data_IF_502344191509
#
_entry.id   IF_502344191509
#
_cell.length_a   1.000
_cell.length_b   1.000
_cell.length_c   1.000
_cell.angle_alpha   90.00
_cell.angle_beta   90.00
_cell.angle_gamma   90.00
#
_symmetry.space_group_name_H-M   'P 1'
#
loop_
_entity.id
_entity.type
_entity.pdbx_description
1 polymer ?
#
# COMPACT_ATOMS: atom_id res chain seq x y z
N UNK A 1 28.96 -11.66 7.96
CA UNK A 1 28.03 -12.90 8.68
C UNK A 1 26.83 -12.73 9.58
N UNK A 2 25.71 -13.26 9.79
CA UNK A 2 24.83 -14.30 8.61
C UNK A 2 23.63 -13.34 8.28
N UNK A 3 23.45 -13.73 6.93
CA UNK A 3 22.26 -13.41 6.51
C UNK A 3 20.71 -13.94 7.68
N UNK A 4 20.10 -12.66 7.61
CA UNK A 4 19.21 -12.71 8.42
C UNK A 4 18.03 -13.96 7.83
N UNK A 5 18.18 -15.21 8.61
CA UNK A 5 16.66 -16.40 8.16
C UNK A 5 15.38 -15.45 8.74
N UNK A 6 15.09 -14.56 7.87
CA UNK A 6 13.64 -14.26 8.55
C UNK A 6 12.46 -15.73 8.10
N UNK A 7 12.63 -16.37 9.00
CA UNK A 7 11.61 -17.68 8.95
C UNK A 7 10.42 -17.21 9.82
N UNK A 8 9.38 -16.57 9.19
CA UNK A 8 7.72 -15.90 8.88
C UNK A 8 7.45 -17.37 8.49
N UNK A 9 6.68 -18.41 9.31
CA UNK A 9 5.98 -19.11 8.97
C UNK A 9 4.62 -18.44 8.54
N UNK A 10 4.46 -18.06 7.71
CA UNK A 10 3.49 -17.23 7.22
C UNK A 10 1.97 -18.32 7.50
N UNK A 11 0.87 -17.74 8.00
CA UNK A 11 -0.27 -18.28 7.98
C UNK A 11 -1.02 -19.16 6.90
N UNK A 12 -0.89 -20.46 6.77
CA UNK A 12 -1.65 -21.40 5.62
C UNK A 12 -2.65 -20.55 5.46
N UNK A 13 -3.43 -19.79 6.12
CA UNK A 13 -5.01 -19.10 6.14
C UNK A 13 -5.03 -17.90 5.42
N UNK A 14 -3.56 -17.19 5.64
CA UNK A 14 -3.64 -15.71 4.97
C UNK A 14 -2.91 -16.12 3.27
N UNK A 15 -1.86 -17.48 2.99
CA UNK A 15 -2.00 -18.05 1.66
C UNK A 15 -2.90 -18.43 0.78
N UNK A 16 -3.93 -19.44 1.68
CA UNK A 16 -5.40 -19.61 1.31
C UNK A 16 -6.36 -18.54 0.50
N UNK A 17 -6.13 -17.61 1.89
CA UNK A 17 -7.16 -16.30 1.37
C UNK A 17 -6.37 -15.43 0.11
N UNK A 18 -5.14 -15.38 0.01
CA UNK A 18 -4.42 -14.96 -1.05
C UNK A 18 -4.46 -15.29 -2.61
N UNK A 19 -4.52 -16.70 -2.01
CA UNK A 19 -5.18 -17.63 -3.39
C UNK A 19 -6.33 -17.67 -3.93
N UNK A 20 -7.36 -17.44 -3.01
CA UNK A 20 -8.76 -17.19 -3.26
C UNK A 20 -9.01 -15.80 -4.11
N UNK A 21 -8.31 -14.95 -2.88
CA UNK A 21 -8.68 -13.60 -4.06
C UNK A 21 -7.94 -13.35 -5.50
N UNK A 22 -6.76 -13.92 -5.51
CA UNK A 22 -6.01 -14.20 -6.78
C UNK A 22 -6.82 -14.90 -7.83
N UNK A 23 -7.64 -16.10 -7.66
CA UNK A 23 -8.25 -16.94 -8.68
C UNK A 23 -9.93 -16.49 -9.10
N UNK A 24 -10.51 -16.43 -8.34
CA UNK A 24 -11.38 -16.21 -7.99
C UNK A 24 -11.89 -14.33 -8.53
N UNK A 25 -10.68 -13.41 -8.22
CA UNK A 25 -11.21 -11.78 -8.44
C UNK A 25 -10.09 -11.51 -9.12
N UNK A 26 -8.78 -12.12 -8.97
CA UNK A 26 -7.65 -10.91 -9.97
C UNK A 26 -7.45 -11.84 -11.77
N UNK A 27 -7.69 -13.10 -11.89
CA UNK A 27 -7.27 -13.81 -12.73
C UNK A 27 -9.01 -14.19 -13.27
N UNK A 28 -9.65 -14.78 -12.86
CA UNK A 28 -11.60 -15.03 -13.39
C UNK A 28 -11.44 -13.72 -14.46
N UNK A 29 -11.77 -12.83 -14.14
CA UNK A 29 -12.48 -11.84 -14.60
C UNK A 29 -11.75 -11.20 -16.24
N UNK A 30 -10.32 -11.72 -16.32
CA UNK A 30 -9.93 -11.67 -17.61
C UNK A 30 -10.29 -13.01 -18.63
N UNK A 31 -10.58 -14.16 -18.19
CA UNK A 31 -10.33 -15.43 -18.59
C UNK A 31 -12.22 -14.90 -19.37
N UNK A 32 -12.35 -15.87 -20.52
CA UNK A 32 -13.63 -15.62 -21.20
C UNK A 32 -14.65 -16.50 -20.38
N UNK A 33 -15.32 -17.37 -21.05
CA UNK A 33 -16.44 -18.31 -20.83
C UNK A 33 -16.04 -19.24 -19.86
N UNK A 34 -17.28 -19.88 -19.11
CA UNK A 34 -17.50 -20.59 -18.27
C UNK A 34 -16.35 -21.92 -18.37
N UNK A 35 -16.27 -22.47 -18.95
CA UNK A 35 -15.36 -23.62 -19.42
C UNK A 35 -13.96 -23.29 -19.17
N UNK A 36 -12.85 -22.37 -19.63
CA UNK A 36 -11.68 -21.81 -19.68
C UNK A 36 -11.71 -21.13 -18.07
N UNK A 37 -12.97 -20.79 -17.28
CA UNK A 37 -12.76 -20.41 -16.14
C UNK A 37 -11.81 -21.96 -14.90
N UNK A 38 -12.96 -22.68 -15.13
CA UNK A 38 -12.75 -24.13 -14.80
C UNK A 38 -12.04 -24.66 -14.82
N UNK A 39 -11.33 -24.67 -15.88
CA UNK A 39 -9.35 -25.48 -15.77
C UNK A 39 -8.66 -24.97 -15.05
N UNK A 40 -8.92 -23.62 -15.46
CA UNK A 40 -7.78 -22.52 -15.37
C UNK A 40 -7.91 -22.39 -13.46
N UNK A 41 -8.70 -22.59 -13.22
CA UNK A 41 -9.11 -22.39 -11.40
C UNK A 41 -8.20 -23.63 -10.77
N UNK A 42 -8.56 -24.69 -11.22
CA UNK A 42 -8.00 -25.92 -10.86
C UNK A 42 -6.73 -25.95 -11.14
N UNK A 43 -5.97 -25.39 -11.94
CA UNK A 43 -4.15 -25.60 -12.25
C UNK A 43 -3.37 -24.33 -11.50
N UNK A 44 -4.19 -22.62 -11.37
CA UNK A 44 -3.87 -21.74 -10.70
C UNK A 44 -3.67 -21.81 -9.05
N UNK A 45 -4.91 -23.17 -8.56
CA UNK A 45 -4.98 -23.42 -7.38
C UNK A 45 -3.56 -24.40 -6.81
N UNK A 46 -3.26 -25.13 -7.84
CA UNK A 46 -1.70 -25.86 -7.79
C UNK A 46 -0.76 -25.20 -8.20
N UNK A 47 -0.57 -23.80 -9.10
CA UNK A 47 0.18 -23.25 -8.97
C UNK A 47 1.05 -22.04 -7.60
N UNK A 48 -0.09 -22.03 -7.16
CA UNK A 48 -0.36 -20.55 -6.16
C UNK A 48 -0.45 -21.55 -4.83
N UNK A 49 -0.46 -22.71 -4.80
CA UNK A 49 -0.30 -23.34 -3.42
C UNK A 49 1.29 -23.91 -3.50
N UNK A 50 1.92 -23.83 -4.27
CA UNK A 50 3.37 -24.24 -4.63
C UNK A 50 4.12 -22.49 -4.68
N UNK A 51 3.55 -21.92 -5.05
CA UNK A 51 3.64 -20.62 -5.33
C UNK A 51 4.84 -20.35 -6.04
N UNK A 52 4.97 -20.06 -7.18
CA UNK A 52 5.90 -19.97 -8.30
C UNK A 52 5.03 -19.00 -9.34
N UNK A 53 5.96 -17.40 -9.33
CA UNK A 53 4.94 -16.76 -10.13
C UNK A 53 5.32 -17.09 -11.84
N UNK A 54 6.16 -18.29 -12.16
CA UNK A 54 6.56 -18.99 -13.58
C UNK A 54 5.19 -19.92 -13.66
N UNK A 55 4.35 -20.48 -12.88
CA UNK A 55 3.60 -21.47 -13.27
C UNK A 55 2.10 -20.24 -13.19
N UNK A 56 1.96 -19.63 -12.65
CA UNK A 56 0.66 -18.48 -12.85
C UNK A 56 0.84 -18.21 -14.27
N UNK A 57 2.18 -17.62 -15.03
CA UNK A 57 2.68 -17.36 -16.02
C UNK A 57 2.13 -18.22 -16.92
N UNK A 58 2.59 -19.36 -16.83
CA UNK A 58 2.52 -20.67 -18.03
C UNK A 58 1.08 -20.82 -17.70
N UNK A 59 0.01 -20.68 -16.71
CA UNK A 59 -1.33 -20.78 -17.02
C UNK A 59 -1.55 -19.67 -17.82
N UNK A 60 -1.17 -18.38 -17.52
CA UNK A 60 -2.14 -17.19 -18.63
C UNK A 60 -1.41 -17.70 -20.35
N UNK A 61 -0.18 -18.12 -20.31
CA UNK A 61 0.05 -18.63 -21.54
C UNK A 61 -1.08 -19.61 -22.16
N UNK A 62 -0.85 -20.85 -21.49
CA UNK A 62 -2.16 -21.65 -21.64
C UNK A 62 -3.68 -20.98 -22.52
N UNK A 63 -4.51 -20.32 -21.39
CA UNK A 63 -5.35 -19.58 -21.43
C UNK A 63 -4.94 -18.69 -23.05
N UNK A 64 -4.09 -17.73 -22.84
CA UNK A 64 -4.40 -17.06 -24.07
C UNK A 64 -4.42 -17.98 -25.25
N UNK A 65 -3.51 -18.90 -25.05
CA UNK A 65 -3.55 -19.94 -26.72
C UNK A 65 -5.18 -20.38 -26.54
N UNK A 66 -5.93 -20.86 -25.40
CA UNK A 66 -7.71 -21.38 -25.57
C UNK A 66 -7.69 -19.98 -26.61
N UNK A 67 -7.99 -18.87 -25.91
CA UNK A 67 -8.30 -17.84 -26.24
C UNK A 67 -8.70 -17.45 -27.89
N UNK A 68 -7.10 -17.57 -28.29
CA UNK A 68 -6.95 -17.21 -29.54
C UNK A 68 -7.25 -18.49 -30.43
N UNK A 69 -7.53 -19.90 -30.17
CA UNK A 69 -8.27 -20.80 -30.62
C UNK A 69 -9.14 -20.86 -30.70
N UNK A 70 -10.35 -20.34 -29.43
CA UNK A 70 -11.60 -19.83 -30.08
C UNK A 70 -11.98 -18.69 -31.19
N UNK A 71 -10.96 -17.73 -30.85
CA UNK A 71 -11.48 -16.40 -31.37
C UNK A 71 -10.84 -17.17 -33.33
N UNK A 72 -9.81 -17.91 -33.40
CA UNK A 72 -9.47 -18.46 -34.86
C UNK A 72 -10.51 -19.38 -35.31
N UNK A 73 -11.02 -20.22 -34.76
CA UNK A 73 -12.84 -21.01 -34.56
C UNK A 73 -13.71 -20.09 -35.20
N UNK A 74 -13.52 -19.67 -34.53
CA UNK A 74 -14.42 -18.04 -35.10
C UNK A 74 -14.49 -17.54 -36.35
N UNK A 75 -13.40 -17.32 -36.41
CA UNK A 75 -12.40 -16.28 -37.58
C UNK A 75 -12.49 -17.63 -38.67
N UNK A 76 -12.51 -18.92 -38.95
CA UNK A 76 -12.48 -19.99 -39.84
C UNK A 76 -13.84 -20.39 -40.43
N UNK A 77 -14.98 -19.60 -39.61
CA UNK A 77 -16.53 -19.27 -40.15
C UNK A 77 -16.14 -18.15 -41.54
N UNK A 78 -16.84 -19.06 -42.52
CA UNK A 78 -16.41 -18.20 -43.89
C UNK A 78 -16.68 -16.61 -43.96
N UNK A 79 -15.72 -15.66 -43.82
CA UNK A 79 -15.73 -14.93 -44.99
C UNK A 79 -14.53 -14.38 -45.44
N UNK A 80 -13.92 -13.57 -46.41
CA UNK A 80 -13.17 -13.53 -47.93
C UNK A 80 -11.46 -12.95 -47.21
N UNK A 81 -10.65 -12.93 -47.97
CA UNK A 81 -9.42 -13.56 -47.07
C UNK A 81 -8.61 -12.26 -46.84
N UNK A 82 -8.77 -10.80 -47.02
CA UNK A 82 -8.39 -9.89 -46.28
C UNK A 82 -9.12 -9.69 -44.76
N UNK A 83 -10.29 -10.09 -44.59
CA UNK A 83 -10.46 -9.99 -43.37
C UNK A 83 -9.44 -11.00 -42.34
N UNK A 84 -8.82 -11.78 -43.29
CA UNK A 84 -7.95 -13.41 -42.18
C UNK A 84 -7.12 -12.45 -41.40
N UNK A 85 -6.46 -11.97 -42.69
CA UNK A 85 -5.30 -10.94 -42.13
C UNK A 85 -5.25 -10.24 -41.11
N UNK A 86 -6.21 -9.72 -41.06
CA UNK A 86 -6.94 -8.40 -40.45
C UNK A 86 -6.81 -9.26 -38.68
N UNK A 87 -7.67 -10.67 -38.75
CA UNK A 87 -8.22 -11.08 -37.31
C UNK A 87 -6.90 -11.99 -36.90
N UNK A 88 -6.01 -12.64 -37.78
CA UNK A 88 -4.94 -12.90 -37.02
C UNK A 88 -3.94 -12.23 -36.32
N UNK A 89 -3.60 -10.65 -36.82
CA UNK A 89 -3.21 -9.57 -36.37
C UNK A 89 -3.96 -9.40 -35.07
N UNK A 90 -5.28 -9.37 -35.23
CA UNK A 90 -6.20 -9.03 -33.66
C UNK A 90 -5.80 -9.97 -33.04
N UNK A 91 -5.63 -11.32 -33.27
CA UNK A 91 -5.63 -12.44 -31.92
C UNK A 91 -4.34 -12.78 -31.11
N UNK A 92 -3.32 -12.23 -32.09
CA UNK A 92 -1.77 -12.47 -31.33
C UNK A 92 -1.56 -10.92 -30.30
N UNK A 93 -2.42 -9.52 -31.05
CA UNK A 93 -2.55 -8.61 -30.01
C UNK A 93 -3.04 -8.64 -28.60
N UNK A 94 -4.25 -9.91 -28.67
CA UNK A 94 -5.06 -10.00 -27.93
C UNK A 94 -4.24 -10.80 -27.29
N UNK A 95 -3.85 -12.35 -27.66
CA UNK A 95 -2.94 -12.85 -27.06
C UNK A 95 -1.53 -12.30 -25.90
N UNK A 96 -0.90 -11.57 -26.74
CA UNK A 96 -0.10 -10.98 -25.60
C UNK A 96 -0.44 -9.77 -24.72
N UNK A 97 -1.76 -9.48 -25.01
CA UNK A 97 -2.18 -8.34 -24.22
C UNK A 97 -2.72 -9.34 -22.99
N UNK A 98 -3.37 -10.49 -22.84
CA UNK A 98 -3.27 -10.91 -22.00
C UNK A 98 -2.68 -11.91 -21.31
N UNK A 99 -1.49 -11.93 -21.90
CA UNK A 99 0.17 -12.61 -21.25
C UNK A 99 0.66 -11.47 -20.68
N UNK A 100 0.43 -10.09 -21.01
CA UNK A 100 1.00 -9.20 -20.21
C UNK A 100 0.52 -8.91 -18.92
N UNK A 101 -0.80 -8.28 -19.21
CA UNK A 101 -1.73 -8.68 -17.83
C UNK A 101 -1.83 -9.44 -16.38
N UNK A 102 -1.48 -10.64 -17.06
CA UNK A 102 -1.32 -11.65 -16.23
C UNK A 102 0.02 -12.05 -15.65
N UNK A 103 1.04 -11.76 -16.83
CA UNK A 103 2.41 -11.29 -16.06
C UNK A 103 2.50 -11.26 -14.77
N UNK A 104 2.08 -9.46 -14.74
CA UNK A 104 1.95 -8.19 -14.55
C UNK A 104 1.05 -8.83 -13.02
N UNK A 105 0.05 -9.30 -13.10
CA UNK A 105 -0.70 -9.47 -11.63
C UNK A 105 0.26 -10.45 -10.58
N UNK A 106 0.63 -11.78 -11.58
CA UNK A 106 1.62 -12.76 -11.06
C UNK A 106 2.73 -11.67 -10.08
N UNK A 107 3.22 -11.27 -10.46
CA UNK A 107 4.11 -10.43 -9.96
C UNK A 107 4.04 -9.66 -9.01
N UNK A 108 3.11 -8.77 -9.16
CA UNK A 108 2.38 -8.50 -7.59
C UNK A 108 2.08 -9.35 -6.35
N UNK A 109 0.96 -10.58 -6.87
CA UNK A 109 1.04 -11.39 -6.06
C UNK A 109 1.77 -12.27 -5.25
N UNK A 110 3.05 -12.15 -6.10
CA UNK A 110 4.06 -13.52 -5.52
C UNK A 110 4.67 -12.14 -4.74
N UNK A 111 4.77 -10.63 -4.72
CA UNK A 111 5.41 -9.70 -4.41
C UNK A 111 4.53 -9.80 -2.80
N UNK A 112 3.45 -9.94 -3.27
CA UNK A 112 2.47 -9.47 -1.72
C UNK A 112 2.36 -10.60 -0.99
N UNK A 113 2.71 -11.98 -1.42
CA UNK A 113 2.67 -13.06 -0.50
C UNK A 113 4.25 -13.02 0.79
N UNK A 114 5.04 -12.17 -0.08
CA UNK A 114 6.35 -11.70 0.76
C UNK A 114 6.48 -10.73 1.39
N UNK A 115 5.38 -10.07 1.69
CA UNK A 115 4.50 -8.70 1.96
C UNK A 115 3.72 -8.96 3.07
N UNK A 116 2.80 -10.25 3.24
CA UNK A 116 2.01 -10.75 3.96
C UNK A 116 2.44 -10.55 5.54
N UNK A 117 1.97 -9.82 7.11
CA UNK A 117 2.00 -10.07 8.35
C UNK A 117 1.89 -11.71 8.80
N UNK A 118 2.88 -11.59 9.71
CA UNK A 118 2.86 -12.83 10.41
C UNK A 118 1.37 -13.08 11.44
N UNK A 119 1.19 -14.31 10.84
CA UNK A 119 -0.39 -14.74 12.35
C UNK A 119 -1.40 -14.84 10.90
N UNK A 120 -2.79 -14.97 11.88
CA UNK A 120 -3.87 -15.96 11.12
C UNK A 120 -4.47 -14.53 10.69
N UNK A 121 -5.10 -14.61 9.51
CA UNK A 121 -5.95 -13.59 8.67
C UNK A 121 -7.42 -13.80 8.82
N UNK A 122 -7.99 -12.83 9.26
CA UNK A 122 -9.66 -13.18 9.21
C UNK A 122 -9.99 -13.72 7.99
N UNK A 123 -11.08 -14.74 8.43
CA UNK A 123 -11.90 -15.39 7.20
C UNK A 123 -12.75 -14.67 6.75
N UNK A 124 -12.78 -13.87 5.64
CA UNK A 124 -13.58 -12.34 5.44
C UNK A 124 -13.49 -12.26 3.89
N UNK A 125 -14.65 -12.39 3.15
CA UNK A 125 -14.44 -12.51 1.73
C UNK A 125 -14.52 -11.18 1.05
N UNK A 126 -13.37 -11.32 0.02
CA UNK A 126 -13.69 -9.79 -0.63
C UNK A 126 -14.78 -9.23 -1.18
N UNK A 127 -13.72 -7.62 -1.22
CA UNK A 127 -15.74 -6.98 -1.89
C UNK A 127 -15.27 -7.06 -3.37
N UNK A 128 -16.32 -7.10 -3.72
CA UNK A 128 -15.99 -7.53 -5.50
C UNK A 128 -15.94 -6.28 -5.87
N UNK A 129 -16.42 -4.84 -5.81
CA UNK A 129 -15.86 -4.22 -5.93
C UNK A 129 -14.67 -3.11 -6.04
N UNK A 130 -14.17 -3.74 -5.09
CA UNK A 130 -12.74 -3.56 -4.49
C UNK A 130 -11.79 -4.11 -5.42
N UNK A 131 -11.96 -5.61 -5.22
CA UNK A 131 -11.33 -6.66 -6.03
C UNK A 131 -11.40 -6.37 -7.69
N UNK A 132 -12.40 -5.65 -8.01
CA UNK A 132 -12.31 -5.17 -9.47
C UNK A 132 -11.57 -4.11 -9.82
N UNK A 133 -11.76 -3.60 -9.20
CA UNK A 133 -11.16 -2.32 -9.30
C UNK A 133 -9.66 -2.49 -8.92
N UNK A 134 -8.97 -3.13 -8.15
CA UNK A 134 -7.60 -3.62 -7.99
C UNK A 134 -7.10 -4.45 -9.43
N UNK A 135 -8.06 -5.64 -9.21
CA UNK A 135 -7.51 -6.09 -10.94
C UNK A 135 -7.24 -5.03 -12.00
N UNK A 136 -8.39 -4.27 -12.46
CA UNK A 136 -8.12 -3.54 -13.20
C UNK A 136 -7.04 -2.27 -13.43
N UNK A 137 -6.44 -2.21 -12.53
CA UNK A 137 -5.40 -1.27 -12.15
C UNK A 137 -3.82 -2.15 -12.29
N UNK A 138 -3.75 -3.01 -11.34
CA UNK A 138 -2.93 -3.91 -10.99
C UNK A 138 -2.44 -4.36 -12.75
N UNK A 139 -3.56 -5.27 -13.76
CA UNK A 139 -3.25 -5.48 -14.80
C UNK A 139 -2.27 -4.76 -15.37
N UNK A 140 -2.07 -3.46 -15.41
CA UNK A 140 -1.45 -2.72 -16.40
C UNK A 140 -0.21 -2.05 -15.71
N UNK A 141 0.33 -2.81 -14.78
CA UNK A 141 1.37 -2.03 -13.64
C UNK A 141 2.56 -2.99 -13.80
N UNK A 142 3.84 -2.34 -14.90
CA UNK A 142 4.94 -3.03 -15.40
C UNK A 142 6.22 -2.42 -14.68
N UNK A 143 5.94 -1.36 -13.79
CA UNK A 143 7.55 -0.99 -13.20
C UNK A 143 7.83 -1.55 -11.92
N UNK A 144 8.73 -1.98 -11.43
CA UNK A 144 8.85 -3.27 -10.39
C UNK A 144 8.58 -2.24 -9.08
N UNK A 145 9.24 -0.93 -8.85
CA UNK A 145 9.11 -0.24 -7.59
C UNK A 145 7.01 -0.27 -7.50
N UNK A 146 6.15 0.57 -8.65
CA UNK A 146 4.67 0.40 -8.30
C UNK A 146 4.28 -0.98 -8.16
N UNK A 147 5.02 -2.32 -9.01
CA UNK A 147 4.35 -3.93 -8.27
C UNK A 147 4.58 -3.85 -6.85
N UNK A 148 5.64 -3.40 -6.13
CA UNK A 148 5.80 -3.51 -4.97
C UNK A 148 4.65 -2.78 -3.99
N UNK A 149 4.22 -1.58 -4.34
CA UNK A 149 3.29 -0.76 -4.02
C UNK A 149 1.93 -1.53 -3.97
N UNK A 150 1.82 -1.90 -5.17
CA UNK A 150 0.30 -2.70 -5.28
C UNK A 150 0.40 -4.17 -4.38
N UNK A 151 1.21 -4.63 -4.02
CA UNK A 151 1.84 -5.63 -4.11
C UNK A 151 0.87 -5.39 -2.11
N UNK A 152 2.03 -4.35 -1.65
CA UNK A 152 2.14 -4.17 -0.20
C UNK A 152 0.39 -3.80 -0.23
N UNK A 153 -0.27 -2.85 -0.86
CA UNK A 153 -1.85 -2.75 -0.81
C UNK A 153 -2.73 -4.04 -0.73
N UNK A 154 -2.19 -4.52 -1.66
CA UNK A 154 -2.96 -6.31 -1.74
C UNK A 154 -2.70 -7.32 -0.26
N UNK A 155 -1.49 -7.29 0.31
CA UNK A 155 -1.01 -7.59 1.16
C UNK A 155 -1.88 -7.13 2.61
N UNK A 156 -1.91 -5.82 2.39
CA UNK A 156 -2.83 -4.97 3.49
C UNK A 156 -4.35 -5.12 3.93
N UNK A 157 -5.10 -5.35 2.50
CA UNK A 157 -6.08 -5.34 2.23
C UNK A 157 -6.20 -7.21 2.61
N UNK A 158 -5.45 -8.30 2.17
CA UNK A 158 -5.98 -9.79 2.45
C UNK A 158 -5.63 -9.68 4.22
N UNK A 159 -4.61 -8.96 4.24
CA UNK A 159 -4.52 -9.10 5.83
C UNK A 159 -5.36 -8.72 6.74
N UNK A 160 -6.45 -7.46 6.58
CA UNK A 160 -7.37 -7.08 6.57
C UNK A 160 -8.42 -5.92 5.62
N UNK A 161 -9.50 -6.60 6.15
CA UNK A 161 -10.14 -5.53 4.98
C UNK A 161 -10.57 -4.12 5.03
N UNK A 162 -10.60 -3.76 4.46
CA UNK A 162 -11.07 -1.68 4.55
C UNK A 162 -10.07 -1.11 5.19
N UNK A 163 -8.52 -1.71 4.82
CA UNK A 163 -7.32 -1.16 4.51
C UNK A 163 -7.42 0.00 3.71
N UNK A 164 -8.00 -0.23 2.42
CA UNK A 164 -7.64 0.73 1.16
C UNK A 164 -8.79 0.41 0.63
N UNK A 165 -9.73 1.72 -0.02
CA UNK A 165 -10.99 1.69 -0.43
C UNK A 165 -10.72 1.81 -1.83
N UNK A 166 -12.22 1.28 -2.59
CA UNK A 166 -12.24 1.87 -3.90
C UNK A 166 -11.55 3.25 -4.78
N UNK A 167 -11.40 4.78 -3.83
CA UNK A 167 -11.23 5.62 -4.01
C UNK A 167 -9.53 5.61 -4.10
N UNK A 168 -9.17 5.05 -3.04
CA UNK A 168 -7.31 4.84 -3.20
C UNK A 168 -7.05 4.17 -4.05
N UNK A 169 -7.77 2.94 -4.69
CA UNK A 169 -6.73 2.04 -5.64
C UNK A 169 -7.46 3.44 -6.83
N UNK A 170 -8.45 3.66 -7.19
CA UNK A 170 -8.39 4.71 -8.16
C UNK A 170 -7.22 6.10 -8.21
N UNK A 171 -6.67 6.61 -7.22
CA UNK A 171 -5.35 7.34 -7.06
C UNK A 171 -4.27 6.86 -7.29
N UNK A 172 -3.96 5.12 -6.72
CA UNK A 172 -2.64 4.36 -6.48
C UNK A 172 -2.73 4.48 -8.45
N UNK A 173 -3.93 4.16 -9.31
CA UNK A 173 -3.58 3.96 -10.55
C UNK A 173 -3.28 4.87 -11.62
N UNK A 174 -3.53 6.36 -10.90
CA UNK A 174 -3.20 7.51 -11.48
C UNK A 174 -1.59 7.66 -11.14
N UNK A 175 -1.02 7.41 -10.52
CA UNK A 175 0.48 7.75 -9.77
C UNK A 175 1.22 7.67 -10.83
N UNK A 176 2.30 8.30 -11.51
CA UNK A 176 3.18 7.96 -12.02
C UNK A 176 4.51 7.78 -10.95
N UNK A 177 5.67 7.29 -11.45
CA UNK A 177 6.39 6.82 -10.68
C UNK A 177 7.20 8.22 -9.83
N UNK A 178 7.22 9.16 -10.86
CA UNK A 178 7.59 10.60 -9.58
C UNK A 178 7.05 11.18 -8.86
N UNK A 179 5.44 11.13 -9.30
CA UNK A 179 4.82 10.95 -7.76
C UNK A 179 4.48 10.21 -7.23
N UNK A 180 4.61 9.20 -7.01
CA UNK A 180 4.93 7.88 -6.50
C UNK A 180 6.21 8.30 -5.33
N UNK A 181 6.99 8.41 -5.64
CA UNK A 181 8.87 8.65 -4.94
C UNK A 181 8.65 10.09 -4.42
N UNK A 182 7.62 10.80 -5.10
CA UNK A 182 7.83 12.17 -4.56
C UNK A 182 6.20 12.27 -3.17
N UNK A 183 5.43 11.68 -3.08
CA UNK A 183 4.65 11.19 -2.27
C UNK A 183 4.89 10.31 -1.20
N UNK A 184 6.47 9.50 -1.40
CA UNK A 184 6.82 8.49 -0.17
C UNK A 184 8.11 9.29 0.27
N UNK A 185 8.28 10.48 -0.33
CA UNK A 185 9.53 11.31 0.68
C UNK A 185 8.16 12.22 1.28
N UNK A 186 7.31 12.52 1.31
CA UNK A 186 6.30 13.69 2.10
C UNK A 186 5.93 12.20 2.98
N UNK A 187 4.81 11.15 2.68
CA UNK A 187 4.92 10.38 3.56
C UNK A 187 6.16 9.69 4.59
N UNK A 188 7.13 9.75 4.40
CA UNK A 188 8.62 9.60 5.52
C UNK A 188 8.94 10.96 6.35
N UNK A 189 7.93 11.95 6.14
CA UNK A 189 8.39 13.21 7.43
C UNK A 189 7.05 13.25 8.07
N UNK A 190 6.06 12.47 7.38
CA UNK A 190 4.12 12.43 8.33
C UNK A 190 4.61 11.21 9.73
N UNK A 191 4.00 12.51 10.40
CA UNK A 191 3.56 11.94 11.62
C UNK A 191 2.00 11.42 11.73
N UNK A 192 1.57 10.21 12.33
CA UNK A 192 0.03 9.24 12.22
C UNK A 192 -0.61 9.68 13.51
N UNK A 193 -1.74 9.64 13.68
CA UNK A 193 -2.49 8.78 14.56
C UNK A 193 -3.42 7.48 14.40
N UNK A 194 -3.55 6.45 15.17
CA UNK A 194 -4.36 5.36 14.75
C UNK A 194 -5.74 5.36 15.79
N UNK A 195 -6.66 4.77 15.28
CA UNK A 195 -7.93 4.52 15.76
C UNK A 195 -7.76 3.31 17.07
N UNK A 196 -9.16 3.11 17.79
CA UNK A 196 -8.94 2.26 18.26
C UNK A 196 -9.37 0.24 17.84
N UNK A 197 -9.66 0.82 16.53
CA UNK A 197 -9.38 -0.07 15.44
C UNK A 197 -8.22 -0.24 15.08
N UNK A 198 -7.13 0.87 15.24
CA UNK A 198 -5.60 0.62 14.32
C UNK A 198 -5.92 1.06 12.94
N UNK A 199 -6.80 1.78 12.30
CA UNK A 199 -6.93 2.29 10.94
C UNK A 199 -6.30 3.69 11.38
N UNK A 200 -5.59 4.35 10.57
CA UNK A 200 -5.20 5.60 10.66
C UNK A 200 -6.08 6.86 10.32
N UNK A 201 -6.18 7.21 11.63
CA UNK A 201 -7.25 8.55 11.60
C UNK A 201 -6.96 9.43 11.08
N UNK A 202 -5.71 9.98 11.05
CA UNK A 202 -4.74 11.52 10.63
C UNK A 202 -3.21 11.02 10.47
N UNK A 203 -2.61 11.78 9.41
CA UNK A 203 -1.45 11.97 9.03
C UNK A 203 -0.98 13.43 8.78
N UNK A 204 -0.16 14.05 9.49
CA UNK A 204 0.21 15.18 9.33
C UNK A 204 1.44 15.36 8.96
N UNK A 205 2.18 16.20 7.86
CA UNK A 205 3.40 16.53 7.86
C UNK A 205 4.11 17.67 8.34
N UNK A 206 4.73 17.83 9.16
CA UNK A 206 4.63 19.36 10.03
C UNK A 206 5.76 20.13 9.26
N UNK A 207 5.34 21.02 9.97
CA UNK A 207 6.51 22.23 8.99
C UNK A 207 7.48 22.94 9.69
N UNK A 208 8.24 21.95 10.82
CA UNK A 208 9.14 22.67 11.41
C UNK A 208 10.05 24.16 11.50
N UNK A 209 10.02 24.56 12.19
CA UNK A 209 10.93 26.27 11.40
C UNK A 209 10.73 27.05 11.01
N UNK A 210 9.23 26.53 10.42
CA UNK A 210 8.94 28.22 9.52
C UNK A 210 7.33 28.21 9.32
N UNK A 211 6.75 28.83 8.61
CA UNK A 211 5.38 29.41 8.00
C UNK A 211 4.93 28.38 7.56
N UNK A 212 3.67 27.32 7.86
CA UNK A 212 3.07 26.87 6.40
C UNK A 212 3.05 26.99 5.53
N UNK A 213 2.38 28.31 5.68
CA UNK A 213 2.36 28.99 4.46
C UNK A 213 3.02 29.93 3.56
N UNK A 214 4.63 29.65 3.96
CA UNK A 214 5.86 29.65 3.19
C UNK A 214 6.17 28.45 2.79
N UNK A 215 5.54 27.22 3.16
CA UNK A 215 5.88 26.18 2.64
C UNK A 215 7.50 25.76 3.40
N UNK A 216 8.03 25.75 4.55
CA UNK A 216 9.10 24.84 5.19
C UNK A 216 9.22 23.80 4.95
N UNK A 217 8.58 23.08 4.17
CA UNK A 217 9.32 22.00 3.66
C UNK A 217 9.90 21.81 2.83
N UNK A 218 9.94 23.28 1.66
CA UNK A 218 11.12 22.95 0.47
C UNK A 218 12.52 22.46 1.10
N UNK A 219 12.87 23.17 2.45
CA UNK A 219 14.37 22.70 2.85
C UNK A 219 14.81 21.10 2.83
N UNK A 220 13.10 20.43 2.67
CA UNK A 220 13.27 18.83 3.16
C UNK A 220 13.35 18.63 1.91
N UNK A 221 13.42 18.75 0.78
CA UNK A 221 12.73 18.44 -0.74
C UNK A 221 10.97 18.40 -1.32
N UNK A 222 10.45 19.19 -0.82
CA UNK A 222 9.03 19.34 -0.91
C UNK A 222 9.02 20.83 -1.04
N UNK A 223 8.60 21.05 -2.47
CA UNK A 223 8.63 22.52 -3.20
C UNK A 223 6.86 22.73 -3.10
N UNK A 224 6.37 23.57 -3.64
CA UNK A 224 4.80 24.37 -3.20
C UNK A 224 4.26 23.68 -4.78
N UNK A 225 5.66 23.58 -5.42
CA UNK A 225 4.98 22.87 -7.27
C UNK A 225 4.53 21.56 -6.47
N UNK A 226 5.21 20.37 -6.02
CA UNK A 226 5.41 19.46 -5.36
C UNK A 226 3.68 19.36 -4.89
N UNK A 227 3.41 19.86 -3.70
CA UNK A 227 2.52 19.97 -2.62
C UNK A 227 1.24 20.14 -3.89
N UNK A 228 1.38 20.96 -5.01
CA UNK A 228 0.33 21.19 -5.91
C UNK A 228 -0.13 19.57 -6.57
N UNK A 229 1.20 19.27 -7.06
CA UNK A 229 0.96 17.48 -7.90
C UNK A 229 0.35 16.35 -6.69
N UNK A 230 0.87 16.48 -5.65
CA UNK A 230 0.13 15.59 -4.61
C UNK A 230 -1.53 15.71 -4.25
N UNK A 231 -1.64 16.96 -3.91
CA UNK A 231 -3.03 17.51 -4.14
C UNK A 231 -4.05 17.59 -5.49
N UNK A 232 -3.32 17.82 -6.47
CA UNK A 232 -4.35 17.51 -7.51
C UNK A 232 -4.57 16.00 -8.16
N UNK A 233 -3.67 14.99 -7.43
CA UNK A 233 -4.07 13.50 -7.48
C UNK A 233 -5.04 12.91 -6.03
N UNK A 234 -5.07 14.19 -5.12
CA UNK A 234 -6.19 14.07 -3.98
C UNK A 234 -5.28 13.29 -2.93
N UNK A 235 -4.08 12.98 -3.21
CA UNK A 235 -3.03 12.54 -2.39
C UNK A 235 -3.15 13.38 -0.68
N UNK A 236 -3.27 14.65 -0.86
CA UNK A 236 -3.41 15.52 0.24
C UNK A 236 -4.51 16.93 0.22
N UNK A 237 -4.79 17.31 1.50
CA UNK A 237 -6.02 18.28 1.35
C UNK A 237 -5.42 19.46 0.75
N UNK A 238 -5.86 20.51 -0.33
CA UNK A 238 -5.75 21.20 -0.55
C UNK A 238 -5.18 22.79 0.19
N UNK A 239 -5.84 22.40 1.63
CA UNK A 239 -4.72 23.89 2.16
C UNK A 239 -3.71 23.09 3.25
N UNK A 240 -2.45 23.77 2.85
CA UNK A 240 -1.16 23.33 2.80
C UNK A 240 -0.72 23.64 4.87
N UNK A 241 -1.56 24.79 5.32
CA UNK A 241 -1.87 24.95 6.89
C UNK A 241 -3.23 24.38 7.35
N UNK A 242 -3.16 23.02 7.84
CA UNK A 242 -4.29 22.55 8.52
C UNK A 242 -3.94 22.65 9.80
N UNK A 243 -4.60 22.47 11.12
CA UNK A 243 -4.14 22.19 12.62
C UNK A 243 -4.74 21.49 12.56
N UNK A 244 -4.52 20.34 14.18
CA UNK A 244 -5.34 19.68 15.01
C UNK A 244 -4.72 19.38 16.20
N UNK A 245 -5.69 18.93 17.11
CA UNK A 245 -5.30 19.02 18.30
C UNK A 245 -4.54 17.72 18.97
N UNK A 246 -3.33 18.12 19.57
CA UNK A 246 -2.56 16.55 19.70
C UNK A 246 -2.30 16.48 20.91
N UNK A 247 -3.22 17.45 22.22
CA UNK A 247 -3.04 17.44 23.31
C UNK A 247 -3.53 16.25 24.09
N UNK A 248 -4.12 15.09 23.48
CA UNK A 248 -3.83 13.66 23.38
C UNK A 248 -2.78 12.21 23.65
N UNK A 249 -1.40 13.02 22.69
CA UNK A 249 -0.41 12.75 22.40
C UNK A 249 0.45 13.01 23.69
N UNK A 250 0.37 14.00 24.50
CA UNK A 250 1.09 14.37 25.58
C UNK A 250 0.83 13.68 26.61
N UNK A 251 2.05 12.69 27.18
CA UNK A 251 2.18 11.12 27.97
C UNK A 251 2.08 12.35 29.11
N UNK A 252 1.76 11.58 30.09
CA UNK A 252 0.95 11.48 31.66
C UNK A 252 2.30 10.49 32.31
N UNK A 253 2.98 10.94 33.76
CA UNK A 253 3.84 9.73 34.05
C UNK A 253 2.46 9.33 35.09
N UNK A 254 2.73 7.88 35.03
CA UNK A 254 2.13 6.95 35.31
C UNK A 254 3.16 6.13 36.30
N UNK A 255 2.57 5.12 37.66
CA UNK A 255 3.92 4.08 37.72
C UNK A 255 4.44 3.10 36.81
N UNK A 256 3.78 3.34 35.38
CA UNK A 256 4.40 2.41 34.56
C UNK A 256 4.99 2.57 33.74
N UNK A 257 5.64 4.39 33.49
CA UNK A 257 6.12 5.20 32.44
C UNK A 257 5.32 5.88 32.38
N UNK A 258 5.87 6.61 31.45
CA UNK A 258 4.99 7.95 30.42
C UNK A 258 3.90 7.59 29.57
N UNK A 259 2.93 7.25 29.74
CA UNK A 259 1.84 6.99 28.72
C UNK A 259 0.72 8.33 28.36
N UNK A 260 0.83 8.31 27.02
CA UNK A 260 -0.35 8.85 26.43
C UNK A 260 -1.74 8.37 26.19
N UNK A 261 -2.83 9.06 25.95
CA UNK A 261 -4.08 8.55 25.74
C UNK A 261 -3.93 8.55 24.20
N UNK A 262 -3.22 9.17 23.41
CA UNK A 262 -3.38 8.37 21.91
C UNK A 262 -1.44 8.97 21.43
N UNK A 263 -1.16 7.84 21.33
CA UNK A 263 0.42 8.15 20.83
C UNK A 263 0.23 8.36 19.65
N UNK A 264 1.62 8.69 18.88
CA UNK A 264 1.72 9.28 17.46
C UNK A 264 2.76 8.04 16.76
N UNK A 265 2.77 7.51 15.62
CA UNK A 265 3.57 7.07 15.30
C UNK A 265 4.22 8.02 14.29
N UNK A 266 6.09 7.58 14.00
CA UNK A 266 6.35 8.68 12.80
C UNK A 266 7.56 7.37 12.53
N UNK A 267 8.04 7.29 11.21
CA UNK A 267 9.08 6.47 10.87
C UNK A 267 8.49 5.03 11.57
N UNK A 268 7.18 4.96 11.43
CA UNK A 268 6.79 3.23 11.87
C UNK A 268 6.71 3.02 13.21
N UNK A 269 7.38 4.06 14.29
CA UNK A 269 7.69 4.03 15.81
C UNK A 269 6.84 4.36 16.52
N UNK A 270 6.16 4.24 17.12
CA UNK A 270 5.51 4.64 18.29
C UNK A 270 6.01 5.30 19.40
N UNK A 271 5.45 6.94 19.65
CA UNK A 271 5.91 8.25 20.06
C UNK A 271 5.14 8.75 21.07
N UNK A 272 5.25 9.26 21.87
CA UNK A 272 4.58 10.03 22.77
C UNK A 272 5.38 11.49 23.30
N UNK A 273 4.73 13.00 23.14
CA UNK A 273 5.47 14.19 23.47
C UNK A 273 5.19 13.87 25.13
N UNK A 274 6.34 14.20 25.79
CA UNK A 274 6.77 14.68 27.21
C UNK A 274 6.63 15.82 27.78
N UNK A 275 5.87 16.39 28.50
CA UNK A 275 6.13 17.99 28.70
C UNK A 275 6.93 18.44 29.94
N UNK A 276 7.61 18.89 29.45
CA UNK A 276 8.64 19.84 30.03
C UNK A 276 8.19 20.32 31.15
N UNK A 277 7.37 21.33 30.96
CA UNK A 277 7.30 22.61 31.73
C UNK A 277 5.65 22.13 32.36
N UNK A 278 4.57 22.37 31.88
CA UNK A 278 3.07 22.16 32.01
C UNK A 278 2.67 20.92 31.37
N UNK A 279 2.36 19.95 31.98
CA UNK A 279 1.54 18.37 32.30
C UNK A 279 0.15 18.97 31.29
N UNK A 280 -0.19 19.97 31.85
CA UNK A 280 -1.90 19.98 31.41
C UNK A 280 -1.71 20.96 29.59
N UNK A 281 -0.52 21.26 29.21
CA UNK A 281 -0.19 22.45 28.44
C UNK A 281 -1.31 21.60 27.00
N UNK A 282 -1.92 22.85 26.24
CA UNK A 282 -2.38 22.30 25.39
C UNK A 282 -1.43 22.16 24.08
N UNK A 283 -1.45 21.39 22.81
CA UNK A 283 -0.48 21.46 21.61
C UNK A 283 -1.26 20.99 20.21
N UNK A 284 -1.02 21.91 19.75
CA UNK A 284 -1.72 21.92 18.52
C UNK A 284 -0.86 21.68 17.00
N UNK A 285 -0.42 20.51 16.26
CA UNK A 285 0.25 20.21 15.31
C UNK A 285 -0.63 21.12 14.23
N UNK A 286 0.34 22.03 13.72
CA UNK A 286 0.08 22.32 12.00
C UNK A 286 1.24 21.93 10.72
N UNK A 287 0.24 21.39 9.91
CA UNK A 287 0.95 21.21 8.13
C UNK A 287 0.22 20.71 7.25
N UNK A 288 0.46 19.41 6.30
CA UNK A 288 0.18 19.09 5.30
C UNK A 288 -1.00 17.84 6.11
N UNK A 289 -2.28 17.73 5.90
CA UNK A 289 -2.62 16.79 6.11
C UNK A 289 -2.73 15.88 5.21
N UNK A 290 -2.70 14.55 5.11
CA UNK A 290 -2.44 13.22 4.09
C UNK A 290 -4.46 13.80 3.98
N UNK A 291 -5.39 13.41 2.57
CA UNK A 291 -6.43 13.03 2.29
C UNK A 291 -6.75 11.73 2.85
N UNK A 292 -7.86 11.34 3.40
CA UNK A 292 -8.15 9.79 3.22
C UNK A 292 -7.84 8.68 2.39
N UNK A 293 -7.43 9.33 0.84
CA UNK A 293 -7.04 8.33 0.11
C UNK A 293 -5.65 8.13 0.31
N UNK A 294 -4.97 9.66 0.27
CA UNK A 294 -3.42 9.51 1.00
C UNK A 294 -3.01 8.75 1.93
N UNK A 295 -4.24 8.34 3.03
CA UNK A 295 -3.40 7.53 4.48
C UNK A 295 -3.15 6.23 4.03
N UNK A 296 -4.48 5.63 3.59
CA UNK A 296 -4.74 4.39 3.10
C UNK A 296 -3.84 4.04 1.79
N UNK A 297 -2.89 4.39 1.08
CA UNK A 297 -1.59 4.22 0.40
C UNK A 297 -0.38 4.38 1.03
N UNK A 298 -0.34 5.36 1.66
CA UNK A 298 0.25 5.50 2.73
C UNK A 298 0.90 4.43 3.65
N UNK A 299 0.17 3.34 3.91
CA UNK A 299 -0.06 2.41 4.50
C UNK A 299 0.85 1.22 3.79
N UNK A 300 1.10 1.35 2.68
CA UNK A 300 1.53 0.51 1.83
C UNK A 300 3.31 1.56 1.48
N UNK A 301 3.63 2.44 1.80
CA UNK A 301 4.70 2.80 1.32
C UNK A 301 6.18 2.63 1.87
N UNK A 302 7.07 2.10 1.69
CA UNK A 302 8.34 2.00 2.43
C UNK A 302 8.74 3.40 2.69
N UNK A 303 8.98 3.84 3.88
CA UNK A 303 9.82 4.87 4.45
C UNK A 303 11.11 5.29 4.26
N UNK A 304 11.85 6.13 3.77
CA UNK A 304 12.80 6.53 4.02
C UNK A 304 13.41 7.35 5.29
N UNK A 305 14.47 7.46 5.50
CA UNK A 305 15.55 8.28 6.72
C UNK A 305 15.34 9.61 5.59
N UNK A 306 15.00 10.14 6.61
CA UNK A 306 15.34 11.96 6.23
C UNK A 306 15.76 12.73 7.37
N UNK A 307 17.23 12.75 7.76
CA UNK A 307 17.83 12.97 8.73
C UNK A 307 17.77 14.50 9.04
N UNK A 308 17.56 15.33 8.11
CA UNK A 308 17.39 16.88 8.32
C UNK A 308 16.10 17.17 9.02
N UNK A 309 15.16 16.47 8.37
CA UNK A 309 13.71 16.52 9.21
C UNK A 309 13.62 15.81 10.92
N UNK A 310 14.21 15.02 10.89
CA UNK A 310 13.98 13.84 12.12
C UNK A 310 14.69 15.25 13.12
N UNK A 311 15.94 15.79 12.70
CA UNK A 311 16.34 16.72 13.82
C UNK A 311 15.25 18.14 13.93
N UNK A 312 14.85 18.86 13.17
CA UNK A 312 14.04 19.64 12.31
C UNK A 312 12.57 19.46 13.03
N UNK A 313 11.95 18.17 13.65
CA UNK A 313 10.66 17.60 14.28
C UNK A 313 11.13 17.69 15.40
N UNK A 314 12.64 17.26 16.00
CA UNK A 314 12.81 17.28 17.37
C UNK A 314 12.66 18.20 18.40
N UNK A 315 13.72 18.93 17.12
CA UNK A 315 13.22 20.52 17.66
C UNK A 315 11.95 21.43 17.71
N UNK A 316 11.07 21.06 16.82
CA UNK A 316 10.17 21.51 16.94
C UNK A 316 9.50 21.68 18.12
N UNK A 317 9.36 20.46 18.35
CA UNK A 317 8.58 19.86 19.81
C UNK A 317 9.25 20.54 21.21
N UNK A 318 10.44 20.49 21.18
CA UNK A 318 11.67 21.23 22.07
C UNK A 318 11.07 22.69 22.16
N UNK A 319 11.40 23.30 21.16
CA UNK A 319 10.86 24.66 20.79
C UNK A 319 9.18 25.16 21.62
N UNK A 320 8.43 24.32 21.44
CA UNK A 320 6.67 24.17 22.12
C UNK A 320 7.15 23.67 23.33
N UNK A 321 8.11 23.46 24.37
CA UNK A 321 8.41 22.70 25.45
C UNK A 321 7.43 21.18 25.82
N UNK A 322 8.06 20.13 24.86
CA UNK A 322 7.91 19.13 24.37
C UNK A 322 8.93 17.92 24.08
N UNK A 323 8.64 16.86 24.26
CA UNK A 323 9.89 16.25 24.00
C UNK A 323 9.18 15.06 23.24
N UNK A 324 10.12 14.61 22.18
CA UNK A 324 9.86 13.38 21.34
C UNK A 324 10.20 11.99 22.22
N UNK A 325 9.87 10.88 22.91
CA UNK A 325 9.88 9.60 23.32
C UNK A 325 9.50 8.33 22.55
N UNK A 326 9.96 7.28 22.65
CA UNK A 326 9.91 6.16 21.95
C UNK A 326 9.18 5.66 22.97
N UNK A 327 7.94 4.64 22.84
CA UNK A 327 7.51 4.14 23.60
C UNK A 327 8.45 2.95 23.42
N UNK A 328 8.85 2.62 24.46
CA UNK A 328 9.18 0.98 24.38
C UNK A 328 8.81 -0.20 24.45
N UNK A 329 8.40 -1.32 23.11
CA UNK A 329 7.53 -1.96 22.74
C UNK A 329 7.57 -3.25 23.94
N UNK A 330 7.16 -3.73 24.12
CA UNK A 330 6.65 -4.69 25.51
C UNK A 330 7.89 -6.24 25.60
N UNK A 331 7.92 -5.83 23.81
CA UNK A 331 9.20 -7.32 24.11
C UNK A 331 10.91 -7.43 24.60
N UNK A 332 11.24 -5.43 24.68
CA UNK A 332 12.48 -5.32 25.09
C UNK A 332 12.47 -5.66 26.85
N UNK A 333 11.47 -5.74 27.76
CA UNK A 333 11.45 -6.00 28.81
C UNK A 333 11.38 -7.48 29.14
N UNK A 334 11.25 -8.53 28.37
CA UNK A 334 11.30 -10.06 28.67
C UNK A 334 12.93 -10.46 28.62
N UNK A 335 13.96 -9.43 27.64
CA UNK A 335 15.35 -10.15 27.61
C UNK A 335 16.09 -10.10 28.39
N UNK A 336 15.57 -8.63 29.81
CA UNK A 336 16.32 -8.56 30.26
C UNK A 336 16.46 -8.95 32.25
N UNK A 337 15.51 -9.95 32.03
CA UNK A 337 15.27 -11.16 33.15
C UNK A 337 15.39 -12.62 32.76
N UNK A 338 16.25 -12.84 31.98
CA UNK A 338 16.98 -14.27 31.78
C UNK A 338 18.26 -14.22 31.80
#
# INVERSE_FOLDING_TARGET
MPLIEVDVELSVKALEKLLDYTVDFLVEPLLGGWKARREVRATLIRALGEAQAEQILAVGKAIAEAKAQEIRARAEAPPGAALRLETVDLDRRTERNLERRLGNIAAIVDKARAALPAGDVPDVEPDVAWTSSFSSGAQGVSLEEMQELWARVLAGEVARKGTTSVKALSVLRELDQGTAELFRRLCSMAITRTGDDSLVVDSFVLSPGGDPGMNALEKFGVSFVDLSVLNEHGLIFSSYKIGDDYTTSIAAQTPQGWQASQPFFYQGQEWVLIPERDPDQKFTVTGVLLSKAGREIANAIELETVPEYDQALKSYFTTHGLRMELVQSKSDAESDEL
#
